data_IF_992177464735
#
_entry.id   IF_992177464735
#
_cell.length_a   1.000
_cell.length_b   1.000
_cell.length_c   1.000
_cell.angle_alpha   90.00
_cell.angle_beta   90.00
_cell.angle_gamma   90.00
#
_symmetry.space_group_name_H-M   'P 1'
#
loop_
_entity.id
_entity.type
_entity.pdbx_description
1 polymer ?
#
# COMPACT_ATOMS: atom_id res chain seq x y z
N UNK A 1 43.82 84.95 12.47
CA UNK A 1 44.37 84.79 13.17
C UNK A 1 44.74 83.59 14.08
N UNK A 2 44.74 82.15 14.38
CA UNK A 2 46.07 81.54 14.50
C UNK A 2 46.00 81.51 16.32
N UNK A 3 45.44 80.78 17.21
CA UNK A 3 45.75 79.79 18.09
C UNK A 3 45.02 79.24 19.13
N UNK A 4 45.16 78.30 19.32
CA UNK A 4 45.50 77.46 20.62
C UNK A 4 44.35 77.54 21.66
N UNK A 5 43.72 76.31 22.66
CA UNK A 5 44.59 75.14 22.94
C UNK A 5 43.44 74.24 22.93
N UNK A 6 44.05 72.60 23.41
CA UNK A 6 43.24 71.44 23.65
C UNK A 6 43.15 72.11 25.51
N UNK A 7 42.08 71.24 26.20
CA UNK A 7 41.47 71.12 27.31
C UNK A 7 41.17 69.36 27.18
N UNK A 8 41.60 68.21 27.34
CA UNK A 8 40.75 67.05 27.09
C UNK A 8 39.96 66.59 28.81
N UNK A 9 39.00 65.87 28.45
CA UNK A 9 38.63 65.62 29.77
C UNK A 9 38.24 64.17 29.41
N UNK A 10 39.13 63.23 29.79
CA UNK A 10 38.86 61.47 30.11
C UNK A 10 37.86 61.48 31.22
N UNK A 11 36.72 60.61 30.50
CA UNK A 11 35.85 59.55 31.33
C UNK A 11 36.05 58.76 30.98
N UNK A 12 36.42 57.63 31.83
CA UNK A 12 35.69 55.81 31.73
C UNK A 12 35.10 55.67 31.72
N UNK A 13 34.39 54.88 32.06
CA UNK A 13 33.15 53.94 31.70
C UNK A 13 33.20 52.62 31.08
N UNK A 14 33.78 51.66 31.92
CA UNK A 14 33.21 50.06 31.45
C UNK A 14 32.95 49.99 29.89
N UNK A 15 33.38 49.43 29.47
CA UNK A 15 33.15 48.59 28.30
C UNK A 15 32.08 47.16 28.87
N UNK A 16 30.89 47.05 28.75
CA UNK A 16 30.36 45.86 28.78
C UNK A 16 30.46 45.10 27.63
N UNK A 17 30.95 43.90 27.08
CA UNK A 17 31.11 43.48 25.60
C UNK A 17 29.81 43.11 25.65
N UNK A 18 29.14 43.37 24.38
CA UNK A 18 27.46 42.53 24.06
C UNK A 18 28.75 40.93 23.75
N UNK A 19 27.67 40.22 23.73
CA UNK A 19 27.84 38.78 23.24
C UNK A 19 27.85 38.60 21.92
N UNK A 20 28.97 37.92 21.16
CA UNK A 20 29.60 38.24 19.53
C UNK A 20 28.50 36.80 19.40
N UNK A 21 27.37 37.54 18.38
CA UNK A 21 26.61 35.99 17.87
C UNK A 21 27.45 35.76 16.67
N UNK A 22 28.19 34.34 17.16
CA UNK A 22 28.83 33.34 16.22
C UNK A 22 27.96 33.38 15.01
N UNK A 23 28.37 33.91 13.65
CA UNK A 23 27.79 33.57 12.58
C UNK A 23 28.02 32.32 12.15
N UNK A 24 27.44 31.24 12.57
CA UNK A 24 26.97 29.79 12.01
C UNK A 24 26.51 30.23 10.11
N UNK A 25 27.44 29.66 9.31
CA UNK A 25 27.10 29.76 8.01
C UNK A 25 25.09 28.84 8.09
N UNK A 26 24.63 30.15 7.46
CA UNK A 26 23.05 29.98 7.26
C UNK A 26 23.08 29.45 5.79
N UNK A 27 21.93 28.12 5.77
CA UNK A 27 21.34 27.99 4.81
C UNK A 27 21.16 29.22 4.02
N UNK A 28 20.76 29.46 3.02
CA UNK A 28 19.74 30.53 2.72
C UNK A 28 18.79 30.20 2.71
N UNK A 29 18.04 31.48 3.08
CA UNK A 29 16.88 31.61 3.55
C UNK A 29 16.15 32.11 2.08
N UNK A 30 15.02 31.26 1.91
CA UNK A 30 14.60 31.60 0.95
C UNK A 30 14.15 33.10 0.52
N UNK A 31 14.41 33.67 -0.35
CA UNK A 31 13.69 35.25 -0.20
C UNK A 31 12.23 35.20 -0.59
N UNK A 32 11.40 35.60 -0.20
CA UNK A 32 9.93 36.17 -0.18
C UNK A 32 9.90 36.85 -1.17
N UNK A 33 9.11 36.60 -2.38
CA UNK A 33 9.03 36.62 -3.84
C UNK A 33 8.59 38.50 -3.14
N UNK A 34 9.36 39.48 -4.13
CA UNK A 34 8.97 40.93 -4.14
C UNK A 34 8.10 40.69 -5.42
N UNK A 35 7.09 41.24 -5.15
CA UNK A 35 5.81 41.37 -5.93
C UNK A 35 4.61 42.20 -5.40
N UNK A 36 3.68 42.57 -5.50
CA UNK A 36 2.49 42.98 -5.12
C UNK A 36 1.93 41.81 -4.25
N UNK A 37 1.94 41.85 -2.85
CA UNK A 37 1.68 41.25 -2.04
C UNK A 37 0.63 41.60 -1.19
N UNK A 38 -0.40 40.68 -1.38
CA UNK A 38 -1.80 40.91 -0.44
C UNK A 38 -1.40 39.92 0.32
N UNK A 39 -1.26 40.15 1.76
CA UNK A 39 -1.58 39.78 3.27
C UNK A 39 -2.92 39.31 2.82
N UNK A 40 -2.85 37.77 3.11
CA UNK A 40 -4.52 37.59 3.50
C UNK A 40 -3.69 36.93 5.27
N UNK A 41 -4.88 37.20 5.36
CA UNK A 41 -5.32 37.13 6.97
C UNK A 41 -5.79 36.16 7.29
N UNK A 42 -4.87 34.35 7.29
CA UNK A 42 -5.18 33.46 7.83
C UNK A 42 -5.77 33.51 8.90
N UNK A 43 -7.43 32.99 8.82
CA UNK A 43 -8.15 33.19 10.21
C UNK A 43 -7.16 32.65 11.02
N UNK A 44 -7.61 33.59 12.45
CA UNK A 44 -7.28 33.43 13.67
C UNK A 44 -6.78 31.83 14.03
N UNK A 45 -5.40 31.91 14.32
CA UNK A 45 -5.39 30.26 14.86
C UNK A 45 -5.63 30.36 16.19
N UNK A 46 -6.94 30.15 16.69
CA UNK A 46 -7.45 30.23 17.86
C UNK A 46 -6.71 28.77 18.54
N UNK A 47 -6.42 28.49 19.30
CA UNK A 47 -5.55 27.28 19.84
C UNK A 47 -6.47 26.23 20.83
N UNK A 48 -7.70 27.23 21.25
CA UNK A 48 -8.55 26.21 21.20
C UNK A 48 -9.57 25.55 20.99
N UNK A 49 -9.31 25.89 19.39
CA UNK A 49 -10.61 25.35 18.46
C UNK A 49 -9.57 24.01 17.39
N UNK A 50 -7.83 23.59 18.15
CA UNK A 50 -7.86 22.20 17.16
C UNK A 50 -8.74 21.16 17.10
N UNK A 51 -8.82 20.51 16.05
CA UNK A 51 -9.42 18.94 16.46
C UNK A 51 -8.84 18.86 17.65
N UNK A 52 -9.20 17.92 18.54
CA UNK A 52 -8.28 16.91 19.61
C UNK A 52 -7.92 16.26 18.42
N UNK A 53 -6.94 16.36 19.31
CA UNK A 53 -5.42 15.69 18.62
C UNK A 53 -6.10 14.40 19.22
N UNK A 54 -6.73 13.27 18.46
CA UNK A 54 -6.57 12.00 18.49
C UNK A 54 -5.37 11.41 18.64
N UNK A 55 -4.48 10.98 20.14
CA UNK A 55 -3.69 10.12 20.61
C UNK A 55 -4.46 8.77 20.09
N UNK A 56 -3.32 8.92 18.63
CA UNK A 56 -3.59 7.39 18.06
C UNK A 56 -2.33 6.32 18.17
N UNK A 57 -3.32 5.57 19.13
CA UNK A 57 -2.39 4.11 19.33
C UNK A 57 -1.54 3.51 18.17
N UNK A 58 -0.49 3.11 18.40
CA UNK A 58 0.22 2.27 17.53
C UNK A 58 0.01 1.04 17.26
N UNK A 59 -1.02 0.65 18.02
CA UNK A 59 -1.94 -0.92 17.56
C UNK A 59 -2.46 -1.25 16.17
N UNK A 60 -2.65 -2.36 15.84
CA UNK A 60 -3.46 -2.23 14.67
C UNK A 60 -4.83 -2.02 15.16
N UNK A 61 -5.57 -1.74 14.07
CA UNK A 61 -7.22 -1.42 14.59
C UNK A 61 -7.85 -2.82 15.03
N UNK A 62 -8.85 -3.04 15.86
CA UNK A 62 -9.86 -4.09 16.71
C UNK A 62 -10.20 -4.90 15.11
N UNK A 63 -10.40 -6.07 15.32
CA UNK A 63 -11.08 -6.40 14.44
C UNK A 63 -12.71 -7.34 15.24
N UNK A 64 -14.13 -7.46 14.10
CA UNK A 64 -14.95 -8.15 15.12
C UNK A 64 -14.83 -8.92 16.03
N UNK A 65 -13.73 -9.97 16.06
CA UNK A 65 -13.67 -11.11 16.99
C UNK A 65 -13.23 -10.22 18.53
N UNK A 66 -12.59 -9.30 18.26
CA UNK A 66 -11.71 -8.95 19.06
C UNK A 66 -12.57 -7.87 20.09
N UNK A 67 -13.95 -7.07 19.62
CA UNK A 67 -14.59 -6.21 19.82
C UNK A 67 -15.72 -7.10 20.62
N UNK A 68 -16.06 -8.22 19.75
CA UNK A 68 -16.80 -9.66 21.23
C UNK A 68 -16.07 -10.10 21.67
N UNK A 69 -14.62 -10.40 21.91
CA UNK A 69 -13.92 -10.66 22.77
C UNK A 69 -13.65 -10.07 24.12
N UNK A 70 -13.34 -9.00 23.97
CA UNK A 70 -13.24 -7.76 24.77
C UNK A 70 -14.77 -7.35 25.44
N UNK A 71 -16.08 -7.19 24.61
CA UNK A 71 -17.74 -7.13 25.41
C UNK A 71 -17.36 -8.40 26.42
N UNK A 72 -17.07 -9.58 25.65
CA UNK A 72 -17.65 -10.90 26.88
C UNK A 72 -16.60 -10.57 27.94
N UNK A 73 -15.65 -10.14 27.74
CA UNK A 73 -14.78 -9.78 29.01
C UNK A 73 -14.98 -8.91 30.02
N UNK A 74 -15.99 -8.14 29.34
CA UNK A 74 -16.78 -7.06 30.63
C UNK A 74 -16.19 -6.07 30.50
N UNK A 75 -15.48 -5.55 29.44
CA UNK A 75 -15.35 -4.21 29.39
C UNK A 75 -16.28 -3.21 28.62
N UNK A 76 -16.10 -1.93 29.95
CA UNK A 76 -17.62 -0.88 29.49
C UNK A 76 -17.56 -0.44 27.88
N UNK A 77 -19.16 -0.21 27.77
CA UNK A 77 -19.52 0.75 26.45
C UNK A 77 -18.29 1.78 26.22
N UNK A 78 -18.23 2.67 27.40
CA UNK A 78 -17.34 3.51 26.99
C UNK A 78 -15.58 3.86 26.74
N UNK A 79 -15.25 2.41 27.25
CA UNK A 79 -14.02 1.67 27.00
C UNK A 79 -13.36 1.66 25.54
N UNK A 80 -14.91 1.21 25.08
CA UNK A 80 -14.46 -0.14 23.64
C UNK A 80 -14.63 1.40 22.88
N UNK A 81 -15.93 2.13 23.07
CA UNK A 81 -15.83 3.20 21.89
C UNK A 81 -14.75 4.22 22.03
N UNK A 82 -13.67 4.16 23.22
CA UNK A 82 -12.55 4.94 23.03
C UNK A 82 -11.72 4.12 22.40
N UNK A 83 -11.11 2.68 22.72
CA UNK A 83 -10.57 2.40 21.56
C UNK A 83 -10.74 2.09 19.78
N UNK A 84 -11.87 2.45 19.63
CA UNK A 84 -12.52 2.30 18.56
C UNK A 84 -12.49 3.47 17.86
N UNK A 85 -12.44 5.07 18.73
CA UNK A 85 -11.87 5.98 18.19
C UNK A 85 -10.18 6.51 18.33
N UNK A 86 -9.82 5.75 18.48
CA UNK A 86 -8.13 5.81 18.96
C UNK A 86 -7.73 4.95 17.86
N UNK A 87 -8.14 3.35 18.01
CA UNK A 87 -7.50 2.69 16.94
C UNK A 87 -8.52 2.38 15.40
N UNK A 88 -9.41 2.79 15.22
CA UNK A 88 -10.42 2.23 14.31
C UNK A 88 -10.67 0.38 14.42
N UNK A 89 -11.46 0.01 13.89
CA UNK A 89 -12.49 -0.94 13.51
C UNK A 89 -12.12 -1.37 12.30
N UNK A 90 -11.44 -2.05 11.99
CA UNK A 90 -11.42 -3.49 10.83
C UNK A 90 -12.32 -3.97 10.84
N UNK A 91 -14.00 -3.61 11.20
CA UNK A 91 -15.01 -4.00 11.45
C UNK A 91 -15.78 -4.62 10.47
N UNK A 92 -16.91 -5.31 10.18
CA UNK A 92 -17.75 -5.45 9.12
C UNK A 92 -19.08 -4.55 9.69
N UNK A 93 -18.83 -3.09 9.48
CA UNK A 93 -19.99 -2.24 9.65
C UNK A 93 -21.24 -2.26 8.80
N UNK A 94 -21.23 -3.55 7.82
CA UNK A 94 -22.65 -3.80 6.93
C UNK A 94 -23.67 -4.36 8.09
N UNK A 95 -25.20 -4.58 7.65
CA UNK A 95 -26.42 -4.91 8.18
C UNK A 95 -25.85 -6.49 9.04
N UNK A 96 -25.18 -7.21 8.35
CA UNK A 96 -24.95 -8.30 8.62
C UNK A 96 -23.99 -8.78 9.63
N UNK A 97 -22.73 -7.58 9.67
CA UNK A 97 -21.59 -7.91 10.36
C UNK A 97 -22.42 -7.11 12.19
N UNK A 98 -22.96 -6.14 11.70
CA UNK A 98 -24.27 -5.27 13.22
C UNK A 98 -24.93 -6.79 13.63
N UNK A 99 -25.67 -7.08 13.21
CA UNK A 99 -26.23 -8.03 13.87
C UNK A 99 -25.55 -9.44 14.13
N UNK A 100 -24.25 -9.78 13.61
CA UNK A 100 -23.80 -10.95 14.04
C UNK A 100 -22.92 -10.37 15.61
N UNK A 101 -22.55 -9.12 15.25
CA UNK A 101 -21.64 -8.49 16.72
C UNK A 101 -22.80 -8.19 17.60
N UNK A 102 -24.03 -7.89 17.65
CA UNK A 102 -24.96 -7.65 18.53
C UNK A 102 -25.51 -9.36 19.00
N UNK A 103 -25.66 -10.24 18.17
CA UNK A 103 -25.95 -11.67 18.86
C UNK A 103 -24.95 -11.97 19.60
N UNK A 104 -23.25 -11.83 18.87
CA UNK A 104 -22.34 -12.12 20.39
C UNK A 104 -22.31 -11.26 21.21
N UNK A 105 -23.41 -10.25 21.76
CA UNK A 105 -23.20 -9.60 23.21
C UNK A 105 -22.52 -8.73 22.98
N UNK A 106 -22.22 -7.64 21.59
CA UNK A 106 -21.87 -6.41 21.81
C UNK A 106 -22.69 -5.16 21.70
N UNK A 107 -22.32 -4.18 23.03
CA UNK A 107 -23.42 -3.06 23.26
C UNK A 107 -24.02 -2.53 21.95
N UNK A 108 -25.35 -1.69 21.90
CA UNK A 108 -25.49 -1.14 20.76
C UNK A 108 -24.72 0.11 20.84
N UNK A 109 -24.39 0.85 21.61
CA UNK A 109 -23.53 2.13 22.08
C UNK A 109 -22.10 1.98 21.24
N UNK A 110 -21.48 -0.01 21.08
CA UNK A 110 -20.30 0.21 20.43
C UNK A 110 -20.81 -0.07 18.87
N UNK A 111 -21.73 -0.75 18.87
CA UNK A 111 -22.10 -0.47 17.71
C UNK A 111 -22.19 0.71 16.52
N UNK A 112 -23.10 1.29 17.09
CA UNK A 112 -22.56 2.83 16.59
C UNK A 112 -21.47 2.95 16.39
N UNK A 113 -20.65 2.90 17.27
CA UNK A 113 -19.57 3.51 17.33
C UNK A 113 -18.17 2.69 15.90
N UNK A 114 -19.14 1.45 15.86
CA UNK A 114 -18.13 0.68 15.01
C UNK A 114 -18.99 1.44 13.66
N UNK A 115 -20.34 1.48 13.28
CA UNK A 115 -20.94 2.10 12.02
C UNK A 115 -19.76 3.33 12.15
N UNK A 116 -19.73 4.63 12.52
CA UNK A 116 -19.08 5.43 12.65
C UNK A 116 -17.82 5.65 12.32
N UNK A 117 -16.66 4.89 13.20
CA UNK A 117 -15.63 4.91 13.29
C UNK A 117 -14.28 3.82 12.22
N UNK A 118 -15.20 2.76 11.95
CA UNK A 118 -14.70 1.57 11.20
C UNK A 118 -13.76 2.20 9.79
N UNK A 119 -13.13 1.24 9.68
CA UNK A 119 -12.50 1.39 8.32
C UNK A 119 -13.70 1.15 7.54
N UNK A 120 -13.28 1.92 6.00
CA UNK A 120 -14.14 1.55 4.34
C UNK A 120 -14.10 0.77 4.13
N UNK A 121 -15.18 0.04 3.87
CA UNK A 121 -14.81 -1.29 3.32
C UNK A 121 -13.92 -1.53 1.96
N UNK A 122 -13.40 -2.43 1.83
CA UNK A 122 -12.73 -3.06 1.07
C UNK A 122 -13.55 -3.00 -0.71
N UNK A 123 -12.96 -2.35 -1.95
CA UNK A 123 -14.02 -2.44 -3.00
C UNK A 123 -13.27 -3.31 -4.08
N UNK A 124 -12.19 -3.12 -3.82
CA UNK A 124 -10.97 -3.75 -4.94
C UNK A 124 -9.62 -4.44 -4.33
N UNK A 125 -9.08 -4.92 -5.10
CA UNK A 125 -7.71 -5.85 -4.69
C UNK A 125 -6.36 -5.02 -4.90
N UNK A 126 -6.18 -4.71 -4.30
CA UNK A 126 -4.81 -4.27 -5.30
C UNK A 126 -3.41 -5.24 -5.37
N UNK A 127 -2.79 -5.61 -6.87
CA UNK A 127 -2.76 -6.73 -6.70
C UNK A 127 -1.22 -6.00 -7.70
N UNK A 128 -0.05 -6.23 -7.31
CA UNK A 128 1.36 -6.57 -7.54
C UNK A 128 1.83 -7.77 -8.37
N UNK A 129 1.84 -8.14 -9.73
CA UNK A 129 2.32 -8.78 -10.50
C UNK A 129 3.60 -8.53 -10.68
N UNK A 130 4.91 -9.52 -10.40
CA UNK A 130 5.78 -10.02 -10.88
C UNK A 130 6.13 -10.51 -12.07
N UNK A 131 6.60 -10.62 -12.71
CA UNK A 131 7.30 -11.78 -14.18
C UNK A 131 8.48 -11.69 -13.65
N UNK A 132 9.31 -13.03 -13.64
CA UNK A 132 10.34 -13.27 -13.16
C UNK A 132 11.00 -14.19 -14.37
N UNK A 133 11.94 -13.53 -15.50
CA UNK A 133 12.64 -13.90 -16.37
C UNK A 133 13.97 -14.68 -16.68
N UNK A 134 14.11 -16.01 -16.56
CA UNK A 134 15.21 -16.88 -16.91
C UNK A 134 15.55 -17.28 -17.35
N UNK A 135 16.75 -16.75 -17.95
CA UNK A 135 17.62 -17.00 -19.08
C UNK A 135 17.72 -15.88 -20.41
N UNK A 136 18.37 -16.04 -21.45
CA UNK A 136 18.05 -15.24 -22.46
C UNK A 136 16.98 -16.16 -24.11
N UNK A 137 16.34 -14.92 -23.42
CA UNK A 137 14.79 -15.24 -24.53
C UNK A 137 14.17 -13.81 -24.59
N UNK A 138 13.72 -13.63 -26.07
CA UNK A 138 12.79 -12.58 -26.33
C UNK A 138 11.55 -12.69 -26.26
N UNK A 139 10.98 -14.19 -26.20
CA UNK A 139 9.54 -14.59 -26.72
C UNK A 139 9.12 -15.14 -25.54
N UNK A 140 8.26 -15.74 -25.41
CA UNK A 140 7.45 -16.93 -24.51
C UNK A 140 6.39 -17.77 -25.29
N UNK A 141 6.99 -19.33 -25.09
CA UNK A 141 6.18 -19.68 -25.49
C UNK A 141 4.23 -19.79 -25.48
N UNK A 142 4.07 -19.57 -23.87
CA UNK A 142 2.96 -19.29 -24.15
C UNK A 142 2.93 -17.50 -23.94
N UNK A 143 2.37 -16.69 -24.67
CA UNK A 143 2.05 -15.48 -25.17
C UNK A 143 1.38 -14.73 -23.67
N UNK A 144 -0.03 -15.75 -23.45
CA UNK A 144 -0.34 -14.46 -22.15
C UNK A 144 -0.51 -15.24 -20.57
N UNK A 145 -0.74 -14.84 -19.85
CA UNK A 145 -0.20 -14.60 -18.32
C UNK A 145 -2.11 -14.30 -18.31
N UNK A 146 -3.37 -15.38 -17.68
CA UNK A 146 -4.27 -15.17 -17.31
C UNK A 146 -4.16 -15.47 -15.65
N UNK A 147 -4.96 -14.46 -14.60
CA UNK A 147 -5.06 -14.48 -13.75
C UNK A 147 -6.86 -14.63 -13.38
N UNK A 148 -7.20 -15.66 -12.93
CA UNK A 148 -9.05 -15.71 -13.35
C UNK A 148 -9.22 -15.79 -11.57
N UNK A 149 -10.43 -15.05 -11.03
CA UNK A 149 -10.65 -14.75 -10.06
C UNK A 149 -12.41 -15.27 -9.58
N UNK A 150 -12.83 -15.93 -8.77
CA UNK A 150 -14.04 -16.24 -8.74
C UNK A 150 -14.40 -15.11 -7.80
N UNK A 151 -15.58 -14.15 -8.22
CA UNK A 151 -16.24 -13.17 -7.57
C UNK A 151 -17.62 -13.26 -7.36
N UNK A 152 -18.12 -14.51 -6.37
CA UNK A 152 -19.69 -15.14 -6.28
C UNK A 152 -19.83 -15.75 -7.61
N UNK A 153 -20.52 -15.19 -8.38
CA UNK A 153 -21.56 -15.59 -9.94
C UNK A 153 -20.72 -15.38 -11.23
N UNK A 154 -19.52 -14.38 -10.64
CA UNK A 154 -18.98 -14.01 -11.99
C UNK A 154 -17.76 -14.07 -11.88
N UNK A 155 -16.38 -14.34 -12.86
CA UNK A 155 -15.23 -14.85 -13.38
C UNK A 155 -14.56 -13.32 -13.30
N UNK A 156 -13.52 -12.70 -12.65
CA UNK A 156 -12.59 -11.67 -13.06
C UNK A 156 -11.44 -12.10 -13.37
N UNK A 157 -10.94 -11.52 -14.85
CA UNK A 157 -10.31 -12.22 -15.87
C UNK A 157 -8.94 -11.31 -15.79
N UNK A 158 -7.90 -11.13 -15.41
CA UNK A 158 -6.74 -9.94 -15.64
C UNK A 158 -5.99 -11.11 -16.90
N UNK A 159 -5.42 -9.96 -17.92
CA UNK A 159 -4.76 -10.96 -18.61
C UNK A 159 -3.28 -9.72 -19.22
N UNK A 160 -2.09 -10.98 -18.91
CA UNK A 160 -1.07 -10.09 -19.55
C UNK A 160 -0.63 -10.37 -20.75
N UNK A 161 -0.15 -9.65 -21.75
CA UNK A 161 0.54 -9.58 -23.34
C UNK A 161 1.56 -10.00 -22.41
N UNK A 162 2.15 -10.84 -23.15
CA UNK A 162 3.96 -11.50 -22.27
C UNK A 162 4.43 -10.29 -23.51
N UNK A 163 4.43 -10.88 -25.11
CA UNK A 163 5.22 -10.05 -26.28
C UNK A 163 5.09 -8.90 -26.16
N UNK A 164 3.81 -7.98 -25.37
CA UNK A 164 3.86 -6.87 -25.76
C UNK A 164 4.48 -5.88 -24.73
N UNK A 165 4.88 -6.62 -23.38
CA UNK A 165 5.64 -6.31 -22.19
C UNK A 165 7.04 -6.35 -22.67
N UNK A 166 7.81 -7.27 -23.59
CA UNK A 166 8.67 -7.81 -23.55
C UNK A 166 9.41 -6.98 -24.94
N UNK A 167 8.43 -6.51 -25.98
CA UNK A 167 8.65 -5.56 -26.84
C UNK A 167 9.03 -4.23 -26.24
N UNK A 168 8.29 -3.86 -25.78
CA UNK A 168 8.47 -1.93 -25.06
C UNK A 168 9.93 -1.91 -24.26
N UNK A 169 10.27 -0.77 -24.12
CA UNK A 169 11.51 -0.08 -22.79
C UNK A 169 10.13 0.01 -21.86
N UNK A 170 10.11 -0.84 -20.83
CA UNK A 170 9.41 -0.91 -19.52
C UNK A 170 9.86 -0.44 -18.50
N UNK A 171 9.70 0.63 -17.95
CA UNK A 171 10.23 1.35 -17.02
C UNK A 171 10.33 0.88 -15.45
N UNK A 172 9.11 -0.24 -15.50
CA UNK A 172 9.26 -1.45 -14.85
C UNK A 172 10.43 -2.47 -14.86
N UNK A 173 10.88 -2.19 -15.72
CA UNK A 173 11.91 -3.91 -16.14
C UNK A 173 12.98 -3.24 -15.33
N UNK A 174 13.73 -4.66 -14.42
CA UNK A 174 15.14 -4.34 -13.83
C UNK A 174 15.72 -6.06 -14.26
N UNK A 175 16.80 -6.19 -13.76
CA UNK A 175 18.05 -7.01 -14.01
C UNK A 175 18.37 -7.12 -12.22
N UNK A 176 17.72 -8.41 -11.92
CA UNK A 176 17.92 -8.92 -10.63
C UNK A 176 18.82 -9.69 -10.61
N UNK A 177 20.08 -9.81 -9.60
CA UNK A 177 20.78 -10.92 -9.28
C UNK A 177 20.21 -11.90 -8.07
N UNK A 178 19.86 -12.83 -8.84
CA UNK A 178 19.69 -13.74 -8.03
C UNK A 178 20.80 -15.15 -8.31
N UNK A 179 21.93 -14.64 -8.27
CA UNK A 179 23.06 -15.65 -8.21
C UNK A 179 22.82 -15.99 -7.07
N UNK A 180 23.40 -17.82 -6.60
CA UNK A 180 24.25 -18.18 -5.48
C UNK A 180 25.40 -18.18 -5.46
N UNK A 181 26.26 -18.51 -4.50
CA UNK A 181 27.82 -18.05 -4.06
C UNK A 181 28.35 -19.10 -5.25
N UNK A 182 27.54 -20.21 -6.06
CA UNK A 182 28.01 -21.15 -6.75
C UNK A 182 27.74 -21.05 -8.45
N UNK A 183 26.36 -19.69 -8.62
CA UNK A 183 26.11 -20.19 -9.53
C UNK A 183 25.43 -18.53 -10.04
N UNK A 184 25.88 -18.04 -11.11
CA UNK A 184 25.19 -16.62 -11.77
C UNK A 184 24.08 -17.04 -12.62
N UNK A 185 23.13 -16.25 -11.79
CA UNK A 185 21.56 -16.33 -12.63
C UNK A 185 20.78 -14.87 -12.41
N UNK A 186 21.06 -14.18 -13.51
CA UNK A 186 20.72 -13.11 -13.83
C UNK A 186 18.82 -13.29 -14.41
N UNK A 187 18.02 -12.93 -13.51
CA UNK A 187 16.65 -12.89 -14.05
C UNK A 187 16.31 -11.47 -14.19
N UNK A 188 15.76 -11.05 -15.85
CA UNK A 188 15.05 -9.88 -16.12
C UNK A 188 13.61 -10.09 -15.13
N UNK A 189 13.02 -8.82 -14.44
CA UNK A 189 12.33 -8.62 -13.49
C UNK A 189 11.33 -7.54 -14.11
N UNK A 190 9.58 -7.76 -14.14
CA UNK A 190 8.84 -6.54 -14.66
C UNK A 190 8.08 -7.07 -13.63
N UNK A 191 7.33 -5.45 -12.68
CA UNK A 191 6.72 -5.58 -11.77
C UNK A 191 5.42 -4.74 -12.56
N UNK A 192 3.84 -5.00 -11.97
CA UNK A 192 3.22 -4.07 -12.65
C UNK A 192 2.01 -3.97 -11.71
N UNK A 193 1.83 -2.67 -11.06
CA UNK A 193 0.83 -2.50 -10.20
C UNK A 193 -0.18 -2.60 -11.12
N UNK A 194 -1.90 -3.44 -10.45
CA UNK A 194 -3.19 -3.24 -10.79
C UNK A 194 -4.02 -3.56 -9.23
N UNK A 195 -5.40 -2.95 -10.17
CA UNK A 195 -6.47 -3.50 -9.29
C UNK A 195 -7.65 -4.56 -9.80
N UNK A 196 -7.84 -5.08 -9.16
CA UNK A 196 -9.15 -6.22 -9.21
C UNK A 196 -10.25 -5.69 -8.13
N UNK A 197 -11.44 -4.89 -8.85
CA UNK A 197 -12.22 -4.80 -8.46
C UNK A 197 -13.34 -6.09 -7.68
N UNK A 198 -13.58 -6.11 -6.99
CA UNK A 198 -14.02 -7.32 -6.02
C UNK A 198 -15.65 -7.14 -5.26
N UNK A 199 -16.45 -7.73 -5.65
CA UNK A 199 -18.12 -7.75 -4.94
C UNK A 199 -18.64 -8.16 -3.94
N UNK A 200 -17.72 -9.83 -3.99
CA UNK A 200 -18.33 -10.77 -2.61
C UNK A 200 -16.87 -10.79 -1.99
N UNK A 201 -17.27 -10.52 -0.32
CA UNK A 201 -16.04 -11.07 0.84
C UNK A 201 -15.86 -12.25 1.35
N UNK A 202 -15.06 -12.54 1.92
CA UNK A 202 -14.76 -14.18 2.57
C UNK A 202 -13.93 -14.99 1.44
N UNK A 203 -14.17 -16.09 1.20
CA UNK A 203 -13.05 -17.00 0.65
C UNK A 203 -13.38 -16.76 -0.80
N UNK A 204 -11.90 -16.75 -1.67
CA UNK A 204 -11.95 -16.65 -2.99
C UNK A 204 -10.93 -17.71 -3.76
N UNK A 205 -11.39 -18.03 -4.57
CA UNK A 205 -10.14 -19.00 -5.45
C UNK A 205 -9.61 -18.23 -6.81
N UNK A 206 -8.56 -18.32 -6.59
CA UNK A 206 -7.42 -17.89 -7.93
C UNK A 206 -7.49 -19.32 -9.01
N UNK A 207 -7.01 -19.13 -10.14
CA UNK A 207 -6.59 -19.85 -10.58
C UNK A 207 -5.62 -18.69 -11.72
N UNK A 208 -4.24 -19.30 -11.48
CA UNK A 208 -2.98 -18.70 -12.80
C UNK A 208 -2.86 -19.69 -13.49
N UNK A 209 -3.10 -19.16 -15.05
CA UNK A 209 -2.72 -19.97 -15.86
C UNK A 209 -2.02 -19.24 -17.45
N UNK A 210 -0.97 -19.99 -17.79
CA UNK A 210 -0.06 -19.22 -19.01
C UNK A 210 -0.87 -20.24 -20.20
N UNK A 211 -1.38 -19.16 -21.23
CA UNK A 211 -2.05 -19.34 -22.73
C UNK A 211 -1.05 -19.16 -23.89
N UNK A 212 -1.27 -19.67 -25.11
CA UNK A 212 -1.15 -19.25 -26.05
C UNK A 212 -2.48 -18.11 -27.09
N UNK A 213 -3.63 -18.51 -26.27
CA UNK A 213 -4.90 -18.35 -26.63
C UNK A 213 -5.05 -16.87 -26.23
N UNK A 214 -5.63 -15.57 -26.75
CA UNK A 214 -5.11 -13.83 -26.52
C UNK A 214 -7.03 -13.88 -25.60
N UNK A 215 -8.31 -15.34 -26.00
CA UNK A 215 -9.42 -14.53 -25.85
C UNK A 215 -10.04 -15.41 -24.78
N UNK A 216 -9.49 -16.31 -23.54
CA UNK A 216 -9.75 -16.73 -22.68
C UNK A 216 -10.36 -15.68 -21.68
N UNK A 217 -11.84 -15.88 -21.37
CA UNK A 217 -12.56 -15.75 -20.72
C UNK A 217 -13.37 -16.26 -19.12
N UNK A 218 -12.52 -17.91 -19.17
CA UNK A 218 -13.59 -18.47 -18.23
C UNK A 218 -12.41 -19.55 -18.19
N UNK A 219 -11.91 -20.29 -16.86
CA UNK A 219 -10.74 -21.07 -16.87
C UNK A 219 -11.53 -22.50 -17.75
N UNK A 220 -12.84 -22.58 -17.70
CA UNK A 220 -13.18 -23.96 -18.45
C UNK A 220 -12.67 -24.05 -19.90
N UNK A 221 -12.14 -22.70 -20.52
CA UNK A 221 -12.09 -22.43 -22.05
C UNK A 221 -10.33 -23.24 -22.09
N UNK A 222 -9.77 -23.50 -21.09
CA UNK A 222 -8.41 -23.69 -21.11
C UNK A 222 -7.80 -25.33 -21.66
N UNK A 223 -7.40 -25.54 -22.60
CA UNK A 223 -6.99 -26.73 -22.79
C UNK A 223 -6.73 -27.64 -22.00
N UNK A 224 -6.70 -29.23 -21.86
CA UNK A 224 -6.28 -29.84 -20.87
C UNK A 224 -4.66 -29.95 -20.41
N UNK A 225 -4.06 -29.60 -21.43
CA UNK A 225 -2.55 -29.40 -21.09
C UNK A 225 -2.40 -28.15 -20.26
N UNK A 226 -3.09 -27.03 -20.37
CA UNK A 226 -2.57 -25.61 -20.03
C UNK A 226 -3.72 -25.76 -18.92
N UNK A 227 -4.60 -26.50 -18.32
CA UNK A 227 -5.28 -26.91 -17.16
C UNK A 227 -4.40 -27.60 -16.41
N UNK A 228 -3.52 -28.52 -16.63
CA UNK A 228 -2.59 -29.22 -15.70
C UNK A 228 -1.38 -28.51 -15.40
N UNK A 229 -1.09 -27.92 -15.99
CA UNK A 229 -0.26 -26.78 -15.70
C UNK A 229 -0.57 -25.22 -15.12
N UNK A 230 -2.02 -25.27 -15.19
CA UNK A 230 -2.32 -23.91 -13.79
C UNK A 230 -2.15 -24.14 -12.42
N UNK A 231 -1.81 -23.22 -11.70
CA UNK A 231 -2.06 -22.86 -10.33
C UNK A 231 -2.90 -22.24 -9.94
N UNK A 232 -3.77 -23.20 -8.83
CA UNK A 232 -4.98 -22.52 -7.83
C UNK A 232 -4.61 -22.38 -6.89
N UNK A 233 -5.28 -20.92 -5.86
CA UNK A 233 -4.48 -20.45 -4.70
C UNK A 233 -6.01 -19.99 -4.09
N UNK A 234 -6.12 -19.78 -2.86
CA UNK A 234 -7.21 -19.24 -2.26
C UNK A 234 -6.64 -18.40 -1.33
N UNK A 235 -7.79 -17.33 -1.29
CA UNK A 235 -7.50 -16.05 -0.05
C UNK A 235 -8.54 -15.61 0.76
N UNK A 236 -8.61 -15.38 2.01
CA UNK A 236 -9.66 -14.57 2.37
C UNK A 236 -9.83 -13.25 2.18
N UNK A 237 -10.85 -12.77 1.63
CA UNK A 237 -11.03 -11.28 1.30
C UNK A 237 -11.75 -10.69 2.04
N UNK A 238 -11.18 -9.66 3.35
CA UNK A 238 -11.67 -8.94 4.48
C UNK A 238 -12.95 -7.59 4.04
N UNK A 239 -13.62 -7.71 4.45
CA UNK A 239 -14.56 -6.74 4.47
C UNK A 239 -14.10 -5.48 4.64
N UNK A 240 -13.22 -5.04 5.47
CA UNK A 240 -12.43 -4.03 5.91
C UNK A 240 -10.83 -4.11 6.30
N UNK A 241 -9.60 -3.41 5.74
CA UNK A 241 -8.42 -3.83 6.58
C UNK A 241 -7.62 -2.51 6.30
N UNK A 242 -6.22 -1.78 6.75
CA UNK A 242 -5.38 -1.11 6.46
C UNK A 242 -4.41 -1.81 5.06
N UNK A 243 -4.28 -2.79 4.99
CA UNK A 243 -3.41 -3.23 4.09
C UNK A 243 -4.61 -4.22 2.90
N UNK A 244 -4.19 -3.96 1.29
CA UNK A 244 -4.96 -4.97 0.89
C UNK A 244 -4.21 -5.24 -0.21
N UNK A 245 -3.59 -5.96 -0.01
CA UNK A 245 -2.17 -6.26 -1.21
C UNK A 245 -1.96 -7.33 -1.50
N UNK A 246 -2.05 -7.59 -2.40
CA UNK A 246 -1.79 -8.85 -2.95
C UNK A 246 -0.62 -9.41 -4.02
N UNK A 247 0.50 -9.97 -3.94
CA UNK A 247 1.69 -10.16 -4.80
C UNK A 247 1.31 -11.80 -5.81
N UNK A 248 1.73 -11.69 -6.89
CA UNK A 248 1.40 -12.42 -8.17
C UNK A 248 3.01 -12.75 -8.29
N UNK A 249 3.77 -13.39 -7.95
CA UNK A 249 5.06 -13.91 -9.02
C UNK A 249 4.72 -15.12 -9.92
N UNK A 250 5.18 -14.87 -11.18
CA UNK A 250 5.10 -16.01 -12.15
C UNK A 250 6.04 -15.85 -12.90
N UNK A 251 6.70 -17.12 -12.45
CA UNK A 251 8.12 -17.09 -13.47
C UNK A 251 8.13 -18.16 -14.52
N UNK A 252 9.05 -17.74 -15.52
CA UNK A 252 9.49 -18.00 -16.38
C UNK A 252 10.95 -18.16 -17.33
N UNK A 253 10.94 -19.57 -17.49
CA UNK A 253 12.91 -20.20 -17.43
C UNK A 253 12.67 -20.61 -19.18
N UNK A 254 13.67 -20.73 -19.62
CA UNK A 254 14.56 -20.58 -21.02
C UNK A 254 13.83 -22.09 -21.31
N UNK A 255 12.86 -22.22 -22.29
CA UNK A 255 12.26 -23.91 -22.93
C UNK A 255 13.47 -24.72 -23.17
N UNK A 256 13.59 -25.76 -22.74
CA UNK A 256 14.72 -26.80 -23.23
C UNK A 256 14.80 -26.96 -24.43
N UNK A 257 13.73 -26.98 -25.41
CA UNK A 257 13.52 -28.03 -27.04
C UNK A 257 13.16 -26.40 -27.38
N UNK A 258 12.66 -25.52 -27.17
CA UNK A 258 12.57 -24.11 -28.12
C UNK A 258 13.66 -22.91 -27.23
N UNK A 259 15.08 -23.15 -27.33
CA UNK A 259 15.84 -22.35 -26.25
C UNK A 259 15.73 -20.94 -26.82
N UNK A 260 15.12 -20.26 -27.98
CA UNK A 260 14.60 -19.10 -28.44
C UNK A 260 13.29 -18.60 -27.47
N UNK A 261 12.88 -19.75 -26.92
CA UNK A 261 10.99 -19.08 -26.28
C UNK A 261 11.71 -19.18 -24.31
N UNK A 262 10.79 -18.57 -23.63
CA UNK A 262 10.35 -18.83 -22.39
C UNK A 262 9.37 -19.54 -22.51
N UNK A 263 9.53 -20.13 -21.90
CA UNK A 263 8.20 -21.32 -20.79
C UNK A 263 7.93 -20.83 -19.79
N UNK A 264 6.38 -20.85 -19.30
CA UNK A 264 5.51 -20.61 -17.99
C UNK A 264 5.90 -21.60 -16.97
N UNK A 265 6.84 -21.28 -16.34
CA UNK A 265 7.15 -22.67 -14.94
C UNK A 265 6.18 -23.02 -14.11
N UNK A 266 5.80 -21.52 -13.13
CA UNK A 266 4.73 -21.58 -12.53
C UNK A 266 4.89 -20.28 -11.36
N UNK A 267 3.85 -19.98 -10.60
CA UNK A 267 3.30 -18.70 -9.83
C UNK A 267 3.63 -19.53 -8.31
N UNK A 268 3.19 -17.97 -8.08
CA UNK A 268 2.68 -17.90 -6.27
C UNK A 268 2.17 -16.60 -6.29
N UNK A 269 1.16 -16.73 -5.39
CA UNK A 269 0.32 -16.04 -4.84
C UNK A 269 0.00 -15.66 -3.76
N UNK A 270 -0.08 -14.55 -2.93
CA UNK A 270 0.20 -14.09 -1.66
C UNK A 270 -0.83 -12.81 -1.36
N UNK A 271 -1.43 -13.24 -0.20
CA UNK A 271 -2.20 -11.72 0.31
C UNK A 271 -1.61 -11.05 1.63
N UNK A 272 -1.64 -9.99 1.93
CA UNK A 272 -1.42 -9.56 3.45
C UNK A 272 -2.46 -8.79 3.68
N UNK A 273 -2.82 -8.81 4.66
CA UNK A 273 -3.95 -7.82 5.67
C UNK A 273 -3.69 -7.75 6.86
N UNK A 274 -3.67 -6.42 7.02
CA UNK A 274 -3.24 -5.78 8.36
C UNK A 274 -2.20 -6.24 9.15
#
# INVERSE_FOLDING_TARGET
>A
MIAHALIATLALVAGQTAPRISTSRGTPVPVFPQGEVQTINLIEWNSNQFPRIYERSDQLPLTDAEVAKLAKAGFTSAQLIKMIEERRCACDASADGLIRLKQEGVPQEVLSAISLHGLAPNRALNLLVTLDFTGESRSAREAFLYFFVEDGDITRVLTLNIPDLLQNQNAHESMVDRSDILRARLVRRIELPGQVTLTKYGPHRVLVAASASPTLTHPSQLTELERSKAQVYTFDYPRASLQNLCRLTAGYRQDAVLAYKWRFEGSRFECEWN
#
